data_IF_404616093312
#
_entry.id   IF_404616093312
#
_cell.length_a   1.000
_cell.length_b   1.000
_cell.length_c   1.000
_cell.angle_alpha   90.00
_cell.angle_beta   90.00
_cell.angle_gamma   90.00
#
_symmetry.space_group_name_H-M   'P 1'
#
loop_
_entity.id
_entity.type
_entity.pdbx_description
1 polymer ?
#
# COMPACT_ATOMS: atom_id res chain seq x y z
N UNK A 1 7.30 -7.46 7.13
CA UNK A 1 7.93 -6.76 6.61
C UNK A 1 9.36 -6.71 8.01
N UNK A 2 9.45 -6.62 9.05
CA UNK A 2 10.44 -6.69 9.80
C UNK A 2 11.49 -7.78 9.56
N UNK A 3 10.75 -9.35 10.04
CA UNK A 3 11.21 -10.50 9.72
C UNK A 3 12.09 -10.47 8.54
N UNK A 4 11.09 -9.81 7.56
CA UNK A 4 11.79 -9.92 5.75
C UNK A 4 13.25 -9.56 5.76
N UNK A 5 13.34 -7.83 6.87
CA UNK A 5 14.55 -6.97 6.48
C UNK A 5 15.71 -7.87 7.45
N UNK A 6 15.41 -8.28 8.99
CA UNK A 6 15.93 -8.90 9.54
C UNK A 6 16.80 -10.27 8.92
N UNK A 7 15.89 -11.22 8.02
CA UNK A 7 16.15 -12.24 7.37
C UNK A 7 17.50 -11.83 6.26
N UNK A 8 17.04 -10.75 5.60
CA UNK A 8 17.60 -10.09 4.41
C UNK A 8 19.26 -9.37 5.13
N UNK A 9 19.19 -9.20 5.61
CA UNK A 9 19.95 -7.54 6.49
C UNK A 9 20.38 -6.55 4.78
N UNK A 10 19.95 -6.12 4.34
CA UNK A 10 20.46 -5.34 3.15
C UNK A 10 20.97 -3.92 3.69
N UNK A 11 21.83 -4.16 2.90
CA UNK A 11 23.01 -2.77 2.95
C UNK A 11 22.20 -1.68 2.68
N UNK A 12 21.58 -1.66 1.26
CA UNK A 12 21.49 -0.53 0.46
C UNK A 12 20.09 -1.12 0.15
N UNK A 13 18.53 -0.02 0.27
CA UNK A 13 17.61 -0.12 -0.45
C UNK A 13 17.20 0.77 -0.97
N UNK A 14 16.47 0.47 -2.08
CA UNK A 14 15.20 1.90 -3.01
C UNK A 14 13.61 1.45 -2.21
N UNK A 15 13.23 2.36 -2.08
CA UNK A 15 11.56 2.52 -1.82
C UNK A 15 11.26 3.71 -2.64
N UNK A 16 9.99 3.66 -3.07
CA UNK A 16 9.09 4.80 -3.39
C UNK A 16 8.63 5.52 -2.45
N UNK A 17 8.66 7.32 -2.73
CA UNK A 17 8.21 7.68 -1.72
C UNK A 17 7.04 9.21 -2.38
N UNK A 18 5.89 8.99 -1.96
CA UNK A 18 5.17 9.03 -0.51
C UNK A 18 4.75 7.79 -0.98
N UNK A 19 5.48 6.49 0.36
CA UNK A 19 4.92 5.15 0.48
C UNK A 19 4.71 5.13 2.23
N UNK A 20 4.50 3.65 2.13
CA UNK A 20 4.18 2.90 3.43
C UNK A 20 5.65 3.68 4.82
N UNK A 21 5.47 3.77 5.90
CA UNK A 21 6.12 4.25 6.63
C UNK A 21 7.12 3.15 7.42
N UNK A 22 6.57 1.89 7.57
CA UNK A 22 6.78 0.36 7.89
C UNK A 22 8.09 -0.09 7.00
N UNK A 23 8.18 -0.07 5.81
CA UNK A 23 9.23 -0.01 4.97
C UNK A 23 10.49 0.33 5.08
N UNK A 24 10.51 1.96 5.09
CA UNK A 24 11.51 2.88 6.27
C UNK A 24 11.97 2.67 7.29
N UNK A 25 11.09 2.12 8.06
CA UNK A 25 11.15 1.82 9.81
C UNK A 25 11.73 0.39 9.87
N UNK A 26 11.22 -0.24 9.35
CA UNK A 26 12.02 -1.92 9.11
C UNK A 26 13.44 -1.64 8.82
N UNK A 27 13.80 -1.13 7.36
CA UNK A 27 14.80 -0.88 7.22
C UNK A 27 15.81 -0.15 7.85
N UNK A 28 15.67 0.83 8.36
CA UNK A 28 16.29 1.41 9.49
C UNK A 28 16.98 0.73 10.69
N UNK A 29 16.04 0.04 11.58
CA UNK A 29 15.92 -1.14 12.37
C UNK A 29 17.02 -2.32 12.24
N UNK A 30 17.36 -2.37 10.15
CA UNK A 30 17.86 -3.46 10.28
C UNK A 30 19.43 -2.66 9.73
N UNK A 31 19.65 -1.29 9.73
CA UNK A 31 20.85 -0.73 9.93
C UNK A 31 20.82 -0.40 8.40
N UNK A 32 19.78 -0.45 7.41
CA UNK A 32 20.39 -0.52 6.20
C UNK A 32 20.11 1.08 5.23
N UNK A 33 20.41 1.46 4.47
CA UNK A 33 21.02 2.77 3.75
C UNK A 33 19.83 2.60 2.83
N UNK A 34 18.60 3.78 3.10
CA UNK A 34 18.00 4.24 2.42
C UNK A 34 17.54 5.08 1.31
N UNK A 35 17.71 4.89 0.07
CA UNK A 35 17.32 5.70 -1.22
C UNK A 35 15.90 5.80 -1.88
N UNK A 36 15.16 7.26 -1.86
CA UNK A 36 13.88 7.31 -2.56
C UNK A 36 14.05 7.35 -3.38
N UNK A 37 13.00 6.74 -3.71
CA UNK A 37 12.44 7.68 -5.46
C UNK A 37 11.22 8.47 -5.52
N UNK A 38 11.45 9.38 -5.58
CA UNK A 38 10.33 10.62 -5.12
C UNK A 38 9.39 10.66 -6.63
N UNK A 39 8.13 10.14 -5.96
CA UNK A 39 6.75 10.38 -6.62
C UNK A 39 6.24 11.64 -7.18
N UNK A 40 6.01 11.82 -8.44
CA UNK A 40 5.93 13.30 -8.27
C UNK A 40 4.59 13.60 -8.26
N UNK A 41 4.08 14.94 -8.15
CA UNK A 41 2.62 15.61 -8.17
C UNK A 41 2.34 15.37 -9.49
N UNK A 42 3.16 16.35 -10.12
CA UNK A 42 2.91 16.61 -11.77
C UNK A 42 3.05 16.22 -12.32
N UNK A 43 3.63 14.30 -12.40
CA UNK A 43 3.33 13.25 -12.73
C UNK A 43 2.00 12.08 -12.09
N UNK A 44 1.27 12.93 -11.65
CA UNK A 44 0.05 12.52 -10.11
C UNK A 44 0.33 11.29 -9.99
N UNK A 45 1.40 11.47 -9.53
CA UNK A 45 2.62 10.05 -8.50
C UNK A 45 2.48 9.07 -8.77
N UNK A 46 2.37 8.68 -9.98
CA UNK A 46 2.69 7.33 -10.82
C UNK A 46 4.12 7.19 -10.79
N UNK A 47 4.43 5.78 -9.86
CA UNK A 47 5.84 5.46 -10.66
C UNK A 47 6.24 5.13 -12.59
N UNK A 48 7.25 5.87 -12.51
CA UNK A 48 7.91 6.26 -13.95
C UNK A 48 8.45 4.65 -14.16
N UNK A 49 9.24 5.24 -15.45
CA UNK A 49 10.15 4.61 -16.42
C UNK A 49 11.35 4.49 -16.21
N UNK A 50 11.83 5.90 -15.47
CA UNK A 50 12.73 6.18 -15.02
C UNK A 50 13.40 5.54 -13.45
N UNK A 51 12.09 4.75 -12.97
CA UNK A 51 12.66 4.14 -11.66
C UNK A 51 14.08 3.30 -12.25
N UNK A 52 13.61 2.54 -13.45
CA UNK A 52 14.50 1.53 -13.65
C UNK A 52 15.95 2.12 -13.48
N UNK A 53 16.39 3.44 -13.80
CA UNK A 53 17.36 3.97 -13.42
C UNK A 53 18.37 4.12 -12.45
N UNK A 54 17.58 4.16 -11.48
CA UNK A 54 17.39 4.07 -10.00
C UNK A 54 18.10 2.42 -9.23
N UNK A 55 17.67 1.34 -10.15
CA UNK A 55 18.29 0.03 -10.12
C UNK A 55 19.74 -0.03 -10.31
N UNK A 56 21.06 0.55 -9.37
CA UNK A 56 21.71 0.16 -9.66
C UNK A 56 22.85 -0.85 -8.88
N UNK A 57 23.62 -1.21 -9.08
CA UNK A 57 24.30 -2.41 -8.60
C UNK A 57 24.55 -3.07 -6.76
N UNK A 58 24.59 -1.70 -6.63
CA UNK A 58 24.73 -1.72 -5.00
C UNK A 58 23.72 -1.98 -4.10
N UNK A 59 22.49 -1.88 -5.02
CA UNK A 59 21.04 -2.19 -4.00
C UNK A 59 21.07 -3.24 -3.84
N UNK A 60 20.59 -4.22 -2.69
CA UNK A 60 19.99 -5.33 -1.93
C UNK A 60 18.90 -5.58 -2.30
N UNK A 61 17.86 -4.51 -2.08
CA UNK A 61 16.29 -4.93 -1.96
C UNK A 61 15.57 -3.68 -2.22
N UNK A 62 14.47 -3.82 -2.74
CA UNK A 62 13.97 -2.88 -3.45
C UNK A 62 12.06 -2.84 -2.81
N UNK A 63 11.74 -2.02 -2.27
CA UNK A 63 10.06 -2.03 -1.80
C UNK A 63 9.42 -1.30 -2.94
N UNK A 64 8.38 -1.96 -3.51
CA UNK A 64 7.05 -1.23 -4.17
C UNK A 64 6.12 -1.80 -3.30
N UNK A 65 4.46 -0.64 -3.09
CA UNK A 65 3.95 -1.08 -3.02
C UNK A 65 2.27 -0.84 -3.77
N UNK A 66 1.66 -1.59 -4.36
CA UNK A 66 1.07 -2.10 -5.68
C UNK A 66 -0.50 -2.78 -5.61
N UNK A 67 -1.65 -1.76 -5.16
CA UNK A 67 -1.93 -0.50 -4.83
C UNK A 67 -0.80 0.08 -4.02
N UNK A 68 -0.57 1.72 -4.69
CA UNK A 68 0.31 2.36 -3.32
C UNK A 68 -0.36 2.65 -2.51
N UNK A 69 0.09 3.11 -1.22
CA UNK A 69 -0.36 3.57 -0.11
C UNK A 69 0.52 4.56 0.24
N UNK A 70 0.60 6.02 0.22
CA UNK A 70 -1.02 6.79 0.14
C UNK A 70 -1.67 6.62 -1.08
N UNK A 71 -0.86 6.42 -2.14
CA UNK A 71 -1.97 6.94 -3.15
C UNK A 71 -2.99 6.28 -3.63
N UNK A 72 -3.06 4.90 -3.87
CA UNK A 72 -4.08 4.14 -4.37
C UNK A 72 -3.91 3.82 -5.44
N UNK A 73 -2.76 4.14 -6.17
CA UNK A 73 -2.10 3.95 -7.65
C UNK A 73 -1.35 2.56 -7.83
N UNK A 74 -1.95 2.27 -8.45
CA UNK A 74 -1.38 1.06 -9.50
C UNK A 74 0.15 1.11 -10.77
N UNK A 75 0.67 0.21 -10.41
CA UNK A 75 1.92 0.58 -11.07
C UNK A 75 1.75 -0.46 -12.81
N UNK A 76 1.67 -0.33 -13.43
CA UNK A 76 1.64 -1.31 -14.65
C UNK A 76 2.57 -2.18 -15.21
N UNK A 77 1.68 -3.50 -15.34
CA UNK A 77 2.39 -4.64 -15.15
C UNK A 77 3.72 -4.87 -16.05
N UNK A 78 3.72 -4.55 -17.32
CA UNK A 78 4.99 -3.81 -18.49
C UNK A 78 5.92 -3.02 -17.24
N UNK A 79 6.00 -2.43 -16.61
CA UNK A 79 6.86 -1.49 -15.81
C UNK A 79 7.70 -2.64 -14.44
N UNK A 80 6.32 -3.10 -14.17
CA UNK A 80 6.67 -3.99 -12.97
C UNK A 80 7.59 -5.39 -13.60
N UNK A 81 7.26 -5.75 -14.79
CA UNK A 81 8.35 -7.14 -15.49
C UNK A 81 9.26 -6.37 -15.78
N UNK A 82 9.80 -5.04 -16.13
CA UNK A 82 10.69 -3.89 -16.47
C UNK A 82 11.62 -4.41 -15.24
N UNK A 83 11.05 -3.89 -14.33
CA UNK A 83 11.84 -4.04 -12.62
C UNK A 83 11.95 -5.17 -11.97
N UNK A 84 11.60 -6.26 -12.40
CA UNK A 84 12.28 -7.22 -12.06
C UNK A 84 13.21 -7.80 -13.07
N UNK A 85 13.07 -7.69 -14.12
CA UNK A 85 14.17 -8.38 -14.96
C UNK A 85 15.33 -7.43 -14.10
N UNK A 86 15.48 -6.17 -14.27
CA UNK A 86 16.83 -5.61 -13.94
C UNK A 86 17.10 -5.53 -12.40
N UNK A 87 16.01 -5.81 -11.45
CA UNK A 87 16.59 -6.72 -10.22
C UNK A 87 16.98 -8.11 -9.80
N UNK A 88 16.64 -9.03 -11.47
CA UNK A 88 17.13 -10.56 -11.42
C UNK A 88 18.68 -10.51 -11.59
N UNK A 89 18.79 -9.31 -13.12
CA UNK A 89 20.35 -8.93 -13.50
C UNK A 89 21.08 -8.85 -12.50
N UNK A 90 20.48 -8.10 -11.71
CA UNK A 90 21.72 -7.38 -10.63
C UNK A 90 21.49 -7.94 -9.11
N UNK A 91 20.85 -9.31 -8.92
CA UNK A 91 20.69 -9.87 -7.84
C UNK A 91 20.19 -9.00 -6.40
N UNK A 92 19.10 -8.03 -6.98
CA UNK A 92 18.14 -7.11 -6.16
C UNK A 92 17.28 -8.23 -5.88
N UNK A 93 16.32 -7.73 -4.52
CA UNK A 93 15.19 -8.68 -4.09
C UNK A 93 14.30 -7.56 -3.93
N UNK A 94 13.01 -7.39 -5.21
CA UNK A 94 11.85 -7.17 -5.30
C UNK A 94 10.83 -7.24 -4.39
N UNK A 95 10.71 -6.60 -3.15
CA UNK A 95 9.93 -6.87 -2.19
C UNK A 95 8.28 -5.95 -2.90
N UNK A 96 7.40 -6.67 -3.37
CA UNK A 96 5.99 -6.27 -3.75
C UNK A 96 4.85 -6.55 -2.28
N UNK A 97 4.09 -5.31 -2.18
CA UNK A 97 3.95 -4.84 -0.83
C UNK A 97 2.05 -4.83 -1.93
N UNK A 98 0.91 -6.15 -2.05
CA UNK A 98 0.16 -6.48 -2.62
C UNK A 98 -0.98 -6.46 -1.55
N UNK A 99 -1.26 -5.80 -0.28
CA UNK A 99 -2.12 -6.15 0.63
C UNK A 99 -3.57 -5.38 0.56
N UNK A 100 -3.25 -4.31 -0.81
CA UNK A 100 -4.55 -3.88 -1.14
C UNK A 100 -4.84 -3.87 -3.15
N UNK A 101 -4.24 -5.47 -3.25
CA UNK A 101 -5.11 -6.05 -4.30
C UNK A 101 -6.07 -6.45 -4.69
N UNK A 102 -6.74 -6.84 -3.38
CA UNK A 102 -7.74 -7.14 -3.55
C UNK A 102 -9.09 -6.20 -3.72
N UNK A 103 -8.97 -5.17 -3.79
CA UNK A 103 -9.77 -4.42 -3.83
C UNK A 103 -10.24 -3.61 -5.15
N UNK A 104 -9.18 -4.50 -6.03
CA UNK A 104 -9.65 -4.26 -7.57
C UNK A 104 -10.47 -4.95 -7.94
N UNK A 105 -11.13 -4.73 -8.99
CA UNK A 105 -11.71 -5.30 -9.89
C UNK A 105 -11.35 -6.86 -10.38
N UNK A 106 -10.43 -6.70 -11.13
CA UNK A 106 -9.68 -7.66 -11.22
C UNK A 106 -8.31 -8.24 -11.09
N UNK A 107 -8.32 -8.22 -9.61
CA UNK A 107 -6.65 -8.46 -8.81
C UNK A 107 -5.78 -9.47 -9.82
N UNK A 108 -5.75 -10.55 -10.36
CA UNK A 108 -5.63 -11.67 -11.14
C UNK A 108 -4.98 -10.94 -12.06
N UNK A 109 -5.08 -10.12 -13.34
CA UNK A 109 -4.49 -8.87 -14.08
C UNK A 109 -3.85 -7.99 -13.81
N UNK A 110 -3.41 -7.79 -12.39
CA UNK A 110 -2.47 -6.72 -11.74
C UNK A 110 -0.98 -7.52 -10.58
N UNK A 111 -2.11 -8.48 -9.64
CA UNK A 111 -0.72 -9.55 -9.32
C UNK A 111 0.04 -9.41 -9.74
N UNK A 112 1.44 -10.14 -9.61
CA UNK A 112 2.70 -10.48 -9.63
C UNK A 112 2.69 -11.78 -9.17
N UNK A 113 1.94 -12.32 -8.29
CA UNK A 113 1.66 -13.96 -8.50
C UNK A 113 1.68 -14.85 -9.01
N UNK A 114 1.35 -14.50 -10.62
CA UNK A 114 2.11 -15.60 -11.80
C UNK A 114 3.39 -15.78 -11.82
N UNK A 115 4.63 -14.74 -11.23
CA UNK A 115 5.56 -14.52 -11.91
C UNK A 115 6.49 -15.48 -10.82
N UNK A 116 6.34 -15.61 -9.69
CA UNK A 116 7.07 -16.14 -8.65
C UNK A 116 7.90 -17.23 -9.15
N UNK A 117 7.48 -18.03 -9.99
CA UNK A 117 7.95 -19.04 -10.01
C UNK A 117 9.17 -19.10 -11.03
N UNK A 118 9.22 -17.84 -11.85
CA UNK A 118 10.00 -17.52 -12.90
C UNK A 118 11.23 -16.53 -12.21
N UNK A 119 10.83 -15.71 -11.15
CA UNK A 119 11.55 -14.83 -10.46
C UNK A 119 11.41 -15.12 -8.78
N UNK A 120 12.49 -15.72 -8.67
CA UNK A 120 12.99 -16.01 -7.06
C UNK A 120 13.74 -15.08 -6.14
N UNK A 121 14.00 -13.92 -6.43
CA UNK A 121 14.12 -12.88 -6.18
C UNK A 121 12.63 -12.01 -5.93
N UNK A 122 11.89 -12.07 -6.26
CA UNK A 122 10.67 -12.02 -6.39
C UNK A 122 9.84 -12.16 -4.51
N UNK A 123 9.40 -11.22 -3.96
CA UNK A 123 8.67 -11.52 -2.26
C UNK A 123 7.12 -10.77 -2.79
N UNK A 124 6.27 -11.07 -2.72
CA UNK A 124 4.65 -10.41 -2.54
C UNK A 124 4.13 -10.81 -1.13
N UNK A 125 3.80 -9.72 -0.58
CA UNK A 125 2.56 -9.00 0.85
C UNK A 125 2.00 -9.32 0.45
N UNK A 126 0.81 -10.00 1.47
CA UNK A 126 -0.38 -10.03 1.88
C UNK A 126 -0.65 -9.88 3.15
N UNK A 127 -1.99 -9.16 3.18
CA UNK A 127 -2.65 -8.95 4.26
C UNK A 127 -4.19 -9.74 4.85
N UNK A 128 -4.67 -10.30 5.52
CA UNK A 128 -6.07 -9.99 5.51
C UNK A 128 -6.90 -8.84 6.29
N UNK A 129 -6.00 -8.43 7.13
CA UNK A 129 -6.10 -6.56 7.24
C UNK A 129 -7.26 -5.69 6.73
N UNK A 130 -7.09 -5.54 5.64
CA UNK A 130 -7.87 -4.92 4.74
C UNK A 130 -8.82 -5.74 4.07
N UNK A 131 -9.04 -6.60 2.97
CA UNK A 131 -10.27 -7.12 2.45
C UNK A 131 -11.25 -7.65 3.43
N UNK A 132 -10.26 -8.58 4.03
CA UNK A 132 -11.67 -9.09 5.19
C UNK A 132 -11.70 -8.67 6.21
N UNK A 133 -11.56 -6.71 6.49
CA UNK A 133 -11.56 -6.63 7.69
C UNK A 133 -11.04 -6.73 9.26
N UNK A 134 -10.09 -7.12 9.35
CA UNK A 134 -9.23 -7.97 10.35
C UNK A 134 -8.64 -7.40 11.44
N UNK A 135 -7.87 -6.17 11.18
CA UNK A 135 -6.61 -5.50 11.50
C UNK A 135 -6.48 -5.91 13.02
N UNK A 136 -7.31 -6.24 13.70
CA UNK A 136 -6.87 -6.15 15.45
C UNK A 136 -5.83 -7.65 14.72
N UNK A 137 -6.56 -8.83 14.29
CA UNK A 137 -5.87 -10.21 14.41
C UNK A 137 -4.38 -9.89 13.87
N UNK A 138 -3.92 -9.19 13.04
CA UNK A 138 -2.69 -9.35 12.95
C UNK A 138 -1.81 -10.25 11.88
N UNK A 139 -3.17 -10.33 10.88
CA UNK A 139 -2.86 -11.77 9.84
C UNK A 139 -2.67 -11.58 8.14
N UNK A 140 -1.24 -11.51 7.91
CA UNK A 140 -1.31 -11.82 6.99
C UNK A 140 0.19 -12.46 6.45
N UNK A 141 0.81 -12.37 5.28
CA UNK A 141 1.98 -13.93 4.72
C UNK A 141 2.31 -13.35 3.62
N UNK A 142 3.48 -13.83 3.23
CA UNK A 142 4.59 -13.70 2.27
C UNK A 142 4.60 -14.73 1.07
N UNK A 143 4.54 -14.70 0.21
CA UNK A 143 5.22 -15.62 -1.44
C UNK A 143 6.01 -15.43 -1.49
N UNK A 144 6.38 -16.32 -2.09
CA UNK A 144 8.36 -16.45 -2.65
C UNK A 144 8.23 -17.76 -2.99
N UNK A 145 9.17 -17.77 -4.34
CA UNK A 145 9.71 -19.31 -5.05
C UNK A 145 10.49 -20.10 -3.92
N UNK A 146 12.03 -18.99 -3.86
CA UNK A 146 12.85 -19.55 -2.95
C UNK A 146 12.66 -19.99 -1.56
N UNK A 147 12.85 -21.10 -1.53
CA UNK A 147 12.29 -22.26 -0.11
C UNK A 147 13.43 -22.03 0.99
N UNK A 148 14.71 -21.65 0.39
CA UNK A 148 15.89 -21.19 1.11
C UNK A 148 15.68 -20.10 1.97
N UNK A 149 15.12 -18.92 1.38
CA UNK A 149 14.75 -17.78 1.49
C UNK A 149 13.89 -17.49 2.59
N UNK A 150 12.87 -18.60 2.52
CA UNK A 150 11.36 -18.64 3.30
C UNK A 150 12.09 -19.51 4.45
N UNK A 151 12.78 -20.20 4.61
CA UNK A 151 13.33 -20.88 5.93
C UNK A 151 14.19 -19.72 6.60
N UNK A 152 15.52 -19.10 6.17
CA UNK A 152 15.72 -17.89 6.68
C UNK A 152 14.65 -17.00 7.16
N UNK A 153 14.03 -16.43 7.09
CA UNK A 153 12.54 -15.31 7.08
C UNK A 153 11.88 -15.92 8.37
N UNK A 154 11.80 -17.37 7.95
CA UNK A 154 10.70 -17.88 9.50
C UNK A 154 11.53 -17.78 10.44
N UNK A 155 12.58 -18.39 10.46
CA UNK A 155 14.08 -18.40 11.51
C UNK A 155 14.20 -17.08 12.02
N UNK A 156 14.13 -16.09 11.32
CA UNK A 156 14.32 -14.49 12.21
C UNK A 156 12.97 -13.77 12.68
N UNK A 157 11.69 -14.78 12.77
CA UNK A 157 10.37 -14.56 13.76
C UNK A 157 10.24 -15.43 14.64
N UNK A 158 9.78 -14.55 15.70
CA UNK A 158 9.43 -14.77 17.09
C UNK A 158 8.24 -16.33 16.54
N UNK A 159 8.97 -17.35 17.97
CA UNK A 159 8.02 -18.42 18.23
C UNK A 159 6.44 -17.98 18.39
N UNK A 160 5.57 -18.75 17.80
CA UNK A 160 4.48 -18.39 17.59
C UNK A 160 3.27 -17.13 17.43
N UNK A 161 4.10 -16.37 16.25
CA UNK A 161 3.92 -14.77 16.01
C UNK A 161 2.57 -14.87 15.48
N UNK A 162 1.69 -15.78 15.07
CA UNK A 162 0.43 -16.08 14.87
C UNK A 162 -0.40 -16.73 15.76
N UNK A 163 -1.35 -16.03 16.05
CA UNK A 163 -2.24 -16.06 17.58
C UNK A 163 -3.22 -17.69 17.01
N UNK A 164 -3.49 -17.96 17.93
CA UNK A 164 -4.87 -18.94 17.17
C UNK A 164 -6.01 -18.37 16.82
N UNK A 165 -6.30 -17.27 17.39
CA UNK A 165 -7.79 -17.14 16.94
C UNK A 165 -7.35 -16.58 15.66
N UNK A 166 -6.42 -15.53 15.11
CA UNK A 166 -6.01 -15.38 14.29
C UNK A 166 -5.73 -16.29 12.89
N UNK A 167 -6.00 -17.59 13.34
CA UNK A 167 -5.17 -18.46 12.57
C UNK A 167 -6.93 -19.13 12.32
N UNK A 168 -7.23 -19.44 13.41
CA UNK A 168 -9.17 -19.61 13.27
C UNK A 168 -9.92 -19.08 12.08
N UNK A 169 -9.66 -17.48 11.93
CA UNK A 169 -10.18 -16.38 11.61
C UNK A 169 -9.82 -16.14 9.96
N UNK A 170 -8.55 -16.97 9.43
CA UNK A 170 -8.24 -16.96 8.64
C UNK A 170 -8.52 -17.77 7.43
N UNK A 171 -8.38 -18.77 8.74
CA UNK A 171 -8.79 -19.91 7.96
C UNK A 171 -11.25 -20.00 7.11
N UNK A 172 -10.97 -19.66 8.00
CA UNK A 172 -12.55 -18.92 7.87
C UNK A 172 -12.87 -17.74 6.45
N UNK A 173 -12.05 -17.01 6.66
CA UNK A 173 -12.15 -16.20 5.83
C UNK A 173 -11.71 -15.85 4.28
N UNK A 174 -11.29 -17.50 4.54
CA UNK A 174 -10.60 -17.98 2.82
C UNK A 174 -11.87 -18.59 2.39
N UNK A 175 -12.85 -19.05 2.98
CA UNK A 175 -14.20 -19.12 2.26
C UNK A 175 -15.32 -18.53 1.96
N UNK A 176 -14.47 -17.42 2.33
CA UNK A 176 -15.66 -15.93 2.32
C UNK A 176 -15.70 -15.00 0.82
N UNK A 177 -15.82 -16.16 -0.59
CA UNK A 177 -15.82 -15.33 -1.71
C UNK A 177 -16.95 -14.64 -1.93
N UNK A 178 -17.94 -14.58 -1.48
CA UNK A 178 -19.05 -13.95 -1.45
C UNK A 178 -18.80 -12.45 -0.78
N UNK A 179 -18.57 -12.50 0.12
CA UNK A 179 -18.08 -10.64 1.17
C UNK A 179 -17.08 -10.14 0.35
N UNK A 180 -15.86 -10.99 -0.16
CA UNK A 180 -15.31 -10.32 -0.70
C UNK A 180 -15.45 -9.49 -1.99
N UNK A 181 -16.59 -10.14 -3.15
CA UNK A 181 -17.20 -9.61 -4.09
C UNK A 181 -17.54 -8.76 -3.97
N UNK A 182 -18.72 -8.77 -2.72
CA UNK A 182 -19.94 -7.86 -2.07
C UNK A 182 -18.85 -6.75 -1.73
N UNK A 183 -17.34 -6.41 -0.91
CA UNK A 183 -16.85 -5.56 -0.47
C UNK A 183 -16.06 -4.88 -1.48
N UNK A 184 -15.73 -5.39 -2.38
CA UNK A 184 -15.08 -5.45 -3.81
C UNK A 184 -16.20 -3.86 -4.64
N UNK A 185 -17.19 -4.67 -4.95
CA UNK A 185 -18.47 -4.17 -5.55
C UNK A 185 -18.72 -2.57 -4.46
N UNK A 186 -19.04 -2.72 -3.37
CA UNK A 186 -19.47 -1.59 -2.51
C UNK A 186 -18.44 -0.81 -2.89
N UNK A 187 -16.99 -1.17 -2.38
CA UNK A 187 -16.02 0.02 -2.41
C UNK A 187 -15.60 0.39 -3.89
N UNK A 188 -15.67 -0.13 -4.77
CA UNK A 188 -15.72 0.42 -6.02
C UNK A 188 -16.75 1.31 -6.25
N UNK A 189 -17.89 1.41 -5.96
CA UNK A 189 -19.11 2.35 -6.18
C UNK A 189 -18.63 3.64 -5.28
N UNK A 190 -18.47 3.11 -4.05
CA UNK A 190 -18.53 4.27 -2.96
C UNK A 190 -17.00 4.97 -3.19
N UNK A 191 -16.05 4.50 -3.70
CA UNK A 191 -14.55 5.45 -3.69
C UNK A 191 -15.48 6.45 -4.73
N UNK A 192 -15.99 5.79 -6.28
CA UNK A 192 -16.20 6.74 -7.53
C UNK A 192 -17.12 7.78 -7.08
N UNK A 193 -18.46 7.33 -6.44
CA UNK A 193 -19.37 8.78 -5.42
C UNK A 193 -18.89 9.69 -4.59
N UNK A 194 -18.08 8.95 -3.89
CA UNK A 194 -17.11 10.09 -2.47
C UNK A 194 -15.95 11.11 -3.71
N UNK A 195 -15.22 10.21 -4.73
CA UNK A 195 -14.16 11.19 -5.18
C UNK A 195 -15.06 12.16 -6.30
N UNK A 196 -16.25 11.85 -6.78
CA UNK A 196 -16.83 12.62 -7.18
C UNK A 196 -17.68 14.37 -6.40
N UNK A 197 -17.99 13.55 -5.00
CA UNK A 197 -18.38 15.18 -3.86
C UNK A 197 -17.06 15.89 -3.26
N UNK A 198 -16.08 15.20 -3.65
CA UNK A 198 -14.75 15.65 -3.02
C UNK A 198 -13.92 16.38 -3.70
N UNK A 199 -14.17 16.30 -4.86
CA UNK A 199 -14.22 17.60 -6.55
C UNK A 199 -14.57 18.36 -6.50
N UNK A 200 -16.06 18.08 -6.23
CA UNK A 200 -17.08 19.13 -6.24
C UNK A 200 -17.09 19.78 -5.40
N UNK A 201 -16.56 19.91 -4.18
CA UNK A 201 -16.24 20.51 -2.91
C UNK A 201 -15.14 21.33 -3.15
N UNK A 202 -14.04 21.06 -4.12
CA UNK A 202 -12.84 22.02 -4.52
C UNK A 202 -11.53 21.63 -4.19
N UNK A 203 -11.75 19.98 -3.62
CA UNK A 203 -10.51 19.36 -3.79
C UNK A 203 -10.05 18.55 -4.96
N UNK A 204 -8.43 18.38 -4.94
CA UNK A 204 -7.96 17.72 -6.20
C UNK A 204 -7.44 16.62 -5.64
N UNK A 205 -8.77 15.16 -6.24
CA UNK A 205 -7.90 14.04 -5.21
C UNK A 205 -7.92 13.00 -6.83
N UNK A 206 -6.67 12.25 -6.41
CA UNK A 206 -6.34 11.24 -7.64
C UNK A 206 -7.35 9.80 -7.55
N UNK A 207 -7.39 8.82 -8.48
CA UNK A 207 -7.50 7.66 -8.70
C UNK A 207 -7.06 7.31 -7.95
N UNK A 208 -8.03 6.17 -7.43
CA UNK A 208 -7.47 4.79 -6.23
C UNK A 208 -8.17 3.90 -6.93
N UNK A 209 -7.24 2.74 -6.32
CA UNK A 209 -7.76 1.57 -6.84
C UNK A 209 -8.09 0.10 -5.45
N UNK A 210 -7.51 1.26 -3.80
CA UNK A 210 -8.04 0.80 -2.65
C UNK A 210 -8.78 1.16 -2.19
N UNK A 211 -9.27 0.83 -0.82
CA UNK A 211 -10.06 1.06 -0.13
C UNK A 211 -10.38 2.73 0.32
N UNK A 212 -9.31 3.71 -0.21
CA UNK A 212 -8.83 4.75 0.26
C UNK A 212 -9.09 6.03 -0.95
N UNK A 213 -9.27 6.78 -0.52
CA UNK A 213 -9.16 8.24 -1.86
C UNK A 213 -7.73 8.94 -0.97
N UNK A 214 -6.86 9.42 -2.14
CA UNK A 214 -6.09 10.48 -1.55
C UNK A 214 -5.63 11.52 -2.58
N UNK A 215 -6.10 12.89 -1.16
CA UNK A 215 -6.11 13.83 -2.35
C UNK A 215 -5.62 15.23 -1.61
N UNK A 216 -5.58 16.09 -2.27
CA UNK A 216 -5.14 17.60 -1.71
C UNK A 216 -6.36 18.60 -1.49
N UNK A 217 -5.98 19.06 -0.27
CA UNK A 217 -6.94 20.64 0.22
C UNK A 217 -6.15 21.42 1.10
N UNK A 218 -6.77 22.31 2.13
CA UNK A 218 -6.14 23.29 2.58
C UNK A 218 -5.54 22.47 3.99
N UNK A 219 -4.67 23.59 4.24
CA UNK A 219 -3.90 22.89 5.68
C UNK A 219 -4.48 22.92 6.58
N UNK A 220 -4.87 22.03 7.30
CA UNK A 220 -5.41 21.89 8.52
C UNK A 220 -6.75 20.99 8.33
N UNK A 221 -7.32 20.95 7.53
CA UNK A 221 -8.53 20.78 7.40
C UNK A 221 -8.65 19.33 8.29
N UNK A 222 -8.02 18.27 8.33
CA UNK A 222 -7.88 17.20 8.89
C UNK A 222 -8.37 17.73 10.65
N UNK A 223 -7.65 18.47 11.33
CA UNK A 223 -7.39 18.67 12.42
C UNK A 223 -9.13 19.66 12.75
N UNK A 224 -9.37 20.42 11.74
CA UNK A 224 -10.69 20.92 11.83
C UNK A 224 -12.31 19.87 11.98
N UNK A 225 -11.78 18.68 10.93
CA UNK A 225 -12.94 17.73 10.74
C UNK A 225 -12.65 16.75 12.13
N UNK A 226 -11.52 16.67 12.78
CA UNK A 226 -11.02 15.92 14.30
C UNK A 226 -12.21 17.09 15.00
N UNK A 227 -12.28 18.06 15.11
CA UNK A 227 -12.89 18.99 16.20
C UNK A 227 -14.71 18.56 16.19
N UNK A 228 -15.21 18.12 14.53
CA UNK A 228 -16.62 17.64 14.25
C UNK A 228 -15.97 15.87 14.89
N UNK A 229 -15.30 15.36 14.91
CA UNK A 229 -15.85 13.75 15.27
C UNK A 229 -15.34 13.08 14.06
N UNK A 230 -14.58 13.19 12.91
CA UNK A 230 -14.42 12.53 12.12
C UNK A 230 -12.60 12.92 11.87
N UNK A 231 -12.30 11.56 11.61
CA UNK A 231 -11.29 11.29 11.86
C UNK A 231 -10.58 10.65 10.20
N UNK A 232 -9.68 11.57 9.53
CA UNK A 232 -9.01 11.26 8.43
C UNK A 232 -7.38 11.48 8.40
N UNK A 233 -7.01 11.01 7.69
CA UNK A 233 -5.32 10.24 7.78
C UNK A 233 -4.72 11.61 6.96
N UNK A 234 -3.80 12.30 7.77
CA UNK A 234 -2.96 13.93 7.59
C UNK A 234 -1.61 12.95 6.71
N UNK A 235 -0.64 13.43 5.82
CA UNK A 235 -0.22 12.75 4.75
C UNK A 235 1.39 13.62 4.83
N UNK A 236 0.63 14.84 5.76
CA UNK A 236 1.95 15.56 5.57
C UNK A 236 3.44 15.25 6.26
N UNK A 237 3.39 14.04 6.94
CA UNK A 237 4.68 13.12 7.50
C UNK A 237 5.08 12.10 6.47
N UNK A 238 4.72 12.01 5.36
CA UNK A 238 5.25 11.09 4.26
C UNK A 238 6.07 11.72 3.59
N UNK A 239 7.42 10.77 3.17
CA UNK A 239 8.42 11.28 2.73
C UNK A 239 7.91 11.70 1.52
N UNK A 240 8.40 13.07 0.96
CA UNK A 240 8.10 13.49 -0.20
C UNK A 240 6.48 14.37 -0.30
N UNK A 241 5.81 14.76 0.89
CA UNK A 241 4.71 15.39 0.68
C UNK A 241 5.01 16.22 1.88
N UNK A 242 4.28 16.99 1.67
CA UNK A 242 3.94 18.52 2.24
C UNK A 242 2.44 19.07 3.38
N UNK A 243 2.22 19.63 3.91
CA UNK A 243 0.93 19.98 4.58
C UNK A 243 0.23 20.40 3.43
N UNK A 244 -1.40 19.35 3.49
CA UNK A 244 -2.55 19.62 3.14
C UNK A 244 -2.64 18.36 1.93
N UNK A 245 -1.73 17.64 1.92
CA UNK A 245 -2.23 16.10 1.52
C UNK A 245 -2.67 14.92 2.77
N UNK A 246 -3.89 14.53 2.12
CA UNK A 246 -4.57 13.73 3.21
C UNK A 246 -5.14 12.68 2.56
N UNK A 247 -5.54 11.21 3.30
CA UNK A 247 -5.95 10.32 2.96
C UNK A 247 -7.48 10.08 3.77
N UNK A 248 -8.62 9.34 3.06
CA UNK A 248 -9.83 9.24 3.73
C UNK A 248 -10.37 7.65 3.60
N UNK A 249 -10.85 7.13 4.14
CA UNK A 249 -11.47 5.68 3.97
C UNK A 249 -12.40 5.88 3.41
N UNK A 250 -12.67 4.80 2.19
CA UNK A 250 -13.60 4.49 1.37
C UNK A 250 -14.76 3.63 2.72
N UNK A 251 -16.11 3.88 3.14
CA UNK A 251 -17.10 2.93 3.64
C UNK A 251 -18.18 2.62 3.54
N UNK A 252 -19.44 2.78 4.14
CA UNK A 252 -20.87 2.79 3.72
C UNK A 252 -20.97 3.99 3.20
N UNK A 253 -22.49 4.06 2.47
CA UNK A 253 -22.67 5.36 2.02
C UNK A 253 -22.96 6.74 2.75
N UNK A 254 -23.46 6.51 3.88
CA UNK A 254 -23.80 6.83 4.96
C UNK A 254 -22.74 7.36 5.84
N UNK A 255 -21.95 6.80 5.71
CA UNK A 255 -20.75 7.39 6.48
C UNK A 255 -19.90 8.44 5.25
N UNK A 256 -19.66 7.90 4.60
CA UNK A 256 -18.81 9.00 3.91
C UNK A 256 -19.77 10.30 2.85
N UNK A 257 -21.09 10.39 3.03
CA UNK A 257 -21.94 11.23 3.31
C UNK A 257 -21.52 12.37 4.07
N UNK A 258 -21.52 11.80 5.59
CA UNK A 258 -20.90 12.46 6.93
C UNK A 258 -20.22 13.36 6.63
N UNK A 259 -18.77 12.83 5.95
CA UNK A 259 -17.31 13.17 5.73
C UNK A 259 -17.26 14.22 3.95
N UNK A 260 -18.30 14.08 3.30
CA UNK A 260 -18.20 14.62 2.37
C UNK A 260 -19.21 16.21 2.71
N UNK A 261 -20.06 15.77 3.28
CA UNK A 261 -20.54 17.16 3.76
C UNK A 261 -20.06 17.69 5.00
N UNK A 262 -19.18 16.96 6.10
CA UNK A 262 -18.72 18.21 6.63
C UNK A 262 -17.14 18.97 5.89
N UNK A 263 -16.57 17.88 5.10
CA UNK A 263 -15.59 18.61 3.98
C UNK A 263 -16.26 19.96 3.56
N UNK A 264 -17.04 19.79 2.77
CA UNK A 264 -17.97 20.88 2.17
C UNK A 264 -18.54 22.26 2.66
N UNK A 265 -18.68 21.79 4.29
CA UNK A 265 -19.21 22.77 5.19
C UNK A 265 -17.66 23.83 5.55
N UNK A 266 -16.81 22.87 5.71
CA UNK A 266 -16.03 23.32 5.96
C UNK A 266 -14.63 24.04 4.96
N UNK A 267 -14.86 23.50 4.24
CA UNK A 267 -14.47 24.53 3.16
C UNK A 267 -14.86 25.52 2.46
N UNK A 268 -16.43 25.88 2.84
CA UNK A 268 -16.97 27.68 2.51
C UNK A 268 -16.15 28.60 3.43
N UNK A 269 -15.33 27.88 4.65
CA UNK A 269 -14.71 29.36 5.35
C UNK A 269 -13.23 29.26 5.52
N UNK A 270 -13.33 28.85 4.09
CA UNK A 270 -11.07 28.95 3.67
C UNK A 270 -11.24 29.94 2.99
#
# INVERSE_FOLDING_TARGET
IFALTQALRPKKALIAAPGFAEYEAALSAAGCFIRMYLLQKEKGFLLQDDFCDDLTDDLDLVFLCNPNNPTGLTIPQELLLKILDNCRERNIYLVLDECFIEFLPEPEKVTMQGKLDEYPNLLILRAFTKIYAMPGLRLGYLLCSDEDLLDRISRSMQSWNVSIPAQMAGLAALNEDAYVKEARELIGKERAWMKAELEKAGLTVWDSCANYLFFEGPKGLAARLEKGGILIRDCSNYSGLADGYYRAAVRTHEENQILTEAVSQILQWF
#
